data_IF_662841734910
#
_entry.id   IF_662841734910
#
_cell.length_a   1.000
_cell.length_b   1.000
_cell.length_c   1.000
_cell.angle_alpha   90.00
_cell.angle_beta   90.00
_cell.angle_gamma   90.00
#
_symmetry.space_group_name_H-M   'P 1'
#
loop_
_entity.id
_entity.type
_entity.pdbx_description
1 polymer ?
#
# COMPACT_ATOMS: atom_id res chain seq x y z
N UNK A 1 -9.04 23.36 42.50
CA UNK A 1 -8.01 23.52 41.53
C UNK A 1 -7.54 21.70 41.42
N UNK A 2 -7.16 21.02 42.32
CA UNK A 2 -6.69 19.32 42.01
C UNK A 2 -7.98 18.80 41.06
N UNK A 3 -9.51 18.94 41.29
CA UNK A 3 -10.87 18.53 40.20
C UNK A 3 -10.57 19.11 38.92
N UNK A 4 -10.60 19.94 38.69
CA UNK A 4 -10.04 20.62 37.38
C UNK A 4 -9.07 19.66 36.63
N UNK A 5 -7.93 19.62 37.21
CA UNK A 5 -6.63 18.84 36.74
C UNK A 5 -6.99 17.56 36.30
N UNK A 6 -7.81 16.55 37.13
CA UNK A 6 -8.09 15.54 36.68
C UNK A 6 -9.12 15.28 35.78
N UNK A 7 -10.16 16.03 35.84
CA UNK A 7 -10.69 16.65 34.51
C UNK A 7 -9.72 16.49 33.07
N UNK A 8 -9.35 17.79 32.98
CA UNK A 8 -8.08 18.00 32.34
C UNK A 8 -7.20 16.29 31.52
N UNK A 9 -6.87 15.84 32.34
CA UNK A 9 -6.31 14.51 32.64
C UNK A 9 -6.84 13.57 31.80
N UNK A 10 -8.06 13.09 32.08
CA UNK A 10 -8.91 12.23 31.69
C UNK A 10 -9.68 12.31 30.50
N UNK A 11 -9.78 13.82 30.16
CA UNK A 11 -10.21 14.29 28.62
C UNK A 11 -8.83 13.67 28.03
N UNK A 12 -8.13 14.37 28.07
CA UNK A 12 -6.58 14.29 27.27
C UNK A 12 -6.69 12.56 27.13
N UNK A 13 -6.39 11.58 27.98
CA UNK A 13 -6.58 10.67 27.44
C UNK A 13 -7.75 9.67 26.88
N UNK A 14 -8.94 10.36 27.35
CA UNK A 14 -10.07 9.76 26.12
C UNK A 14 -9.93 10.30 24.99
N UNK A 15 -9.37 11.34 24.42
CA UNK A 15 -8.94 11.92 23.13
C UNK A 15 -7.85 11.28 22.61
N UNK A 16 -6.79 11.31 23.51
CA UNK A 16 -5.89 10.09 23.04
C UNK A 16 -6.12 8.70 22.62
N UNK A 17 -6.50 8.04 23.16
CA UNK A 17 -7.29 6.61 22.88
C UNK A 17 -8.31 7.09 21.62
N UNK A 18 -8.88 7.73 21.50
CA UNK A 18 -9.66 7.65 20.26
C UNK A 18 -9.08 8.22 19.24
N UNK A 19 -8.19 9.16 19.24
CA UNK A 19 -7.01 9.32 18.25
C UNK A 19 -6.30 8.07 17.48
N UNK A 20 -5.57 7.23 18.60
CA UNK A 20 -5.12 6.06 18.08
C UNK A 20 -6.21 5.07 17.96
N UNK A 21 -7.09 4.87 18.36
CA UNK A 21 -8.41 4.44 17.85
C UNK A 21 -8.58 4.21 16.14
N UNK A 22 -8.81 5.99 16.43
CA UNK A 22 -8.89 6.24 14.75
C UNK A 22 -8.04 5.68 13.56
N UNK A 23 -6.84 5.44 14.27
CA UNK A 23 -5.60 4.90 13.32
C UNK A 23 -5.45 3.53 13.07
N UNK A 24 -6.09 3.12 13.70
CA UNK A 24 -6.19 1.16 13.48
C UNK A 24 -6.34 1.06 12.17
N UNK A 25 -5.04 0.26 11.11
CA UNK A 25 -5.27 0.25 10.24
C UNK A 25 -6.19 -0.52 9.58
N UNK A 26 -7.05 -0.16 8.59
CA UNK A 26 -7.88 -1.39 8.24
C UNK A 26 -7.28 -2.78 7.71
N UNK A 27 -7.72 -3.70 8.16
CA UNK A 27 -7.11 -5.01 7.13
C UNK A 27 -8.18 -5.31 6.06
N UNK A 28 -6.71 -4.89 5.11
CA UNK A 28 -7.23 -5.31 3.58
C UNK A 28 -7.55 -6.27 3.10
N UNK A 29 -8.32 -6.30 1.88
CA UNK A 29 -8.97 -7.90 1.20
C UNK A 29 -7.72 -8.54 0.61
N UNK A 30 -7.48 -9.67 0.66
CA UNK A 30 -6.33 -10.23 -0.37
C UNK A 30 -6.08 -9.58 -1.49
N UNK A 31 -7.14 -9.39 -1.87
CA UNK A 31 -6.71 -8.41 -3.23
C UNK A 31 -7.67 -7.09 -3.10
N UNK A 32 -7.40 -6.11 -4.20
CA UNK A 32 -8.22 -4.77 -3.91
C UNK A 32 -7.29 -3.89 -5.11
N UNK A 33 -8.65 -3.05 -5.79
CA UNK A 33 -8.06 -2.26 -7.23
C UNK A 33 -8.11 -0.53 -6.44
N UNK A 34 -7.06 0.13 -7.13
CA UNK A 34 -6.89 1.52 -6.93
C UNK A 34 -7.09 2.23 -8.41
N UNK A 35 -7.43 3.55 -8.30
CA UNK A 35 -6.85 4.57 -9.33
C UNK A 35 -5.87 5.13 -9.30
N UNK A 36 -4.64 4.74 -8.74
CA UNK A 36 -3.55 5.35 -8.40
C UNK A 36 -2.60 4.75 -7.47
N UNK A 37 -1.92 5.54 -7.46
CA UNK A 37 -0.13 5.60 -6.21
C UNK A 37 0.46 6.75 -6.12
N UNK A 38 1.09 7.10 -5.19
CA UNK A 38 1.63 7.95 -4.51
C UNK A 38 3.37 7.81 -4.20
N UNK A 39 4.10 9.09 -4.25
CA UNK A 39 5.31 8.43 -3.68
C UNK A 39 6.37 7.86 -5.04
N UNK A 40 7.77 8.00 -4.54
CA UNK A 40 8.89 7.17 -5.38
C UNK A 40 8.96 5.90 -4.48
N UNK A 41 8.90 5.38 -2.99
CA UNK A 41 8.96 4.62 -2.06
C UNK A 41 8.63 3.49 -2.39
N UNK A 42 9.04 2.08 -2.41
CA UNK A 42 8.81 0.68 -2.11
C UNK A 42 8.51 0.44 -1.07
N UNK A 43 7.51 -0.58 -0.66
CA UNK A 43 6.54 -0.89 -1.62
C UNK A 43 5.68 0.39 -2.17
N UNK A 44 5.37 0.65 -3.01
CA UNK A 44 4.43 1.61 -3.71
C UNK A 44 3.14 1.74 -3.15
N UNK A 45 2.80 2.87 -2.31
CA UNK A 45 1.51 3.47 -1.75
C UNK A 45 0.79 3.39 -3.05
N UNK A 46 0.01 2.43 -2.68
CA UNK A 46 -1.53 2.88 -3.13
C UNK A 46 -2.28 3.35 -2.96
N UNK A 47 -3.08 4.36 -3.64
CA UNK A 47 -4.03 5.81 -3.43
C UNK A 47 -5.60 5.16 -4.63
N UNK A 48 -6.27 6.00 -4.01
CA UNK A 48 -7.52 6.01 -4.09
C UNK A 48 -8.47 4.41 -4.83
N UNK A 49 -8.51 3.66 -4.01
CA UNK A 49 -9.41 2.49 -3.35
C UNK A 49 -10.63 2.72 -4.05
N UNK A 50 -10.96 1.87 -5.15
CA UNK A 50 -11.92 1.45 -6.22
C UNK A 50 -12.40 0.21 -5.89
N UNK A 51 -13.65 0.19 -6.47
CA UNK A 51 -14.76 -1.03 -6.72
C UNK A 51 -13.72 -1.95 -8.05
N UNK A 52 -14.21 -3.68 -7.79
CA UNK A 52 -14.04 -3.83 -8.81
C UNK A 52 -14.62 -3.26 -10.28
N UNK A 53 -15.68 -3.35 -9.98
CA UNK A 53 -16.96 -2.73 -11.00
C UNK A 53 -16.47 -1.25 -11.84
N UNK A 54 -15.66 -0.68 -11.07
CA UNK A 54 -15.09 0.89 -11.23
C UNK A 54 -13.81 0.37 -11.99
N UNK A 55 -12.89 -0.27 -11.78
CA UNK A 55 -11.51 -0.80 -12.30
C UNK A 55 -12.23 -0.96 -13.96
N UNK A 56 -12.85 -2.16 -13.75
CA UNK A 56 -13.21 -2.65 -14.52
C UNK A 56 -14.17 -1.66 -15.76
N UNK A 57 -14.82 -0.41 -15.63
CA UNK A 57 -15.21 0.93 -16.40
C UNK A 57 -13.87 1.70 -16.53
N UNK A 58 -13.00 1.87 -15.85
CA UNK A 58 -11.62 2.36 -16.17
C UNK A 58 -10.99 1.38 -17.47
N UNK A 59 -11.00 0.58 -17.03
CA UNK A 59 -10.31 -0.71 -18.17
C UNK A 59 -10.98 -0.30 -19.64
N UNK A 60 -12.51 -0.41 -19.71
CA UNK A 60 -13.41 -0.05 -21.03
C UNK A 60 -13.04 1.09 -21.77
N UNK A 61 -12.28 2.07 -20.77
CA UNK A 61 -12.07 3.35 -21.49
C UNK A 61 -10.85 3.27 -21.87
N UNK A 62 -9.49 2.57 -21.72
CA UNK A 62 -8.27 2.53 -21.83
C UNK A 62 -7.74 2.94 -20.84
N UNK A 63 -8.01 3.02 -19.66
CA UNK A 63 -7.10 4.22 -18.59
C UNK A 63 -6.65 3.06 -17.72
N UNK A 64 -5.98 3.52 -17.24
CA UNK A 64 -5.12 2.92 -16.26
C UNK A 64 -6.01 2.82 -14.58
N UNK A 65 -5.33 1.15 -14.18
CA UNK A 65 -5.64 1.38 -12.73
C UNK A 65 -5.10 0.36 -11.88
N UNK A 66 -4.29 0.31 -10.98
CA UNK A 66 -3.91 -0.42 -10.19
C UNK A 66 -4.35 -1.43 -9.27
N UNK A 67 -3.69 -2.91 -9.08
CA UNK A 67 -4.21 -3.93 -8.10
C UNK A 67 -3.23 -4.74 -7.56
N UNK A 68 -3.29 -4.12 -5.78
CA UNK A 68 -2.88 -4.43 -4.74
C UNK A 68 -3.32 -5.88 -4.73
N UNK A 69 -2.30 -6.95 -3.90
CA UNK A 69 -2.41 -7.88 -3.36
C UNK A 69 -1.58 -8.01 -2.03
N UNK A 70 -2.67 -8.89 -0.72
CA UNK A 70 -2.05 -8.34 0.21
C UNK A 70 -2.10 -9.79 1.07
N UNK A 71 -1.18 -9.62 1.64
CA UNK A 71 -0.74 -10.94 2.56
C UNK A 71 -1.66 -10.63 4.60
N UNK A 72 -1.22 -11.78 4.96
CA UNK A 72 -2.53 -12.25 6.30
C UNK A 72 -1.49 -10.75 7.38
N UNK A 73 -0.34 -10.25 6.93
CA UNK A 73 -0.22 -9.45 7.87
C UNK A 73 -0.74 -8.35 7.53
N UNK A 74 -1.08 -7.99 6.41
CA UNK A 74 -1.71 -6.54 5.80
C UNK A 74 -0.44 -5.91 5.08
N UNK A 75 0.77 -6.71 4.63
CA UNK A 75 1.32 -6.10 3.60
C UNK A 75 1.09 -6.25 2.43
N UNK A 76 1.31 -5.13 1.53
CA UNK A 76 1.36 -5.10 -0.05
C UNK A 76 2.16 -6.53 -0.76
N UNK A 77 1.88 -7.40 -1.17
CA UNK A 77 3.48 -8.23 -1.57
C UNK A 77 2.77 -8.81 -2.85
N UNK A 78 2.12 -7.76 -3.87
CA UNK A 78 2.55 -7.60 -5.32
C UNK A 78 1.72 -6.45 -5.94
N UNK A 79 1.83 -5.51 -6.22
CA UNK A 79 1.18 -4.93 -7.72
C UNK A 79 1.23 -4.57 -9.19
N UNK A 80 0.35 -4.93 -9.59
CA UNK A 80 0.31 -4.79 -10.99
C UNK A 80 -0.45 -3.42 -11.56
N UNK A 81 0.26 -2.79 -12.34
CA UNK A 81 -0.37 -1.51 -12.98
C UNK A 81 -0.84 -2.37 -14.00
N UNK A 82 -2.41 -1.79 -14.62
CA UNK A 82 -3.10 -1.93 -15.89
C UNK A 82 -2.68 -0.99 -16.67
N UNK A 83 -2.84 -1.20 -17.93
CA UNK A 83 -2.99 0.72 -18.73
C UNK A 83 -3.37 -0.34 -20.23
N UNK A 84 -4.85 0.64 -21.35
CA UNK A 84 -5.70 -0.27 -21.76
C UNK A 84 -5.66 -2.12 -21.93
N UNK A 85 -5.90 -2.24 -20.74
CA UNK A 85 -6.84 -3.94 -20.68
C UNK A 85 -5.54 -4.88 -20.42
N UNK A 86 -4.05 -4.31 -20.46
CA UNK A 86 -2.76 -4.60 -20.61
C UNK A 86 -2.21 -4.54 -19.30
N UNK A 87 -0.87 -5.46 -19.00
CA UNK A 87 -0.21 -5.05 -17.84
C UNK A 87 0.88 -4.39 -18.49
N UNK A 88 0.84 -3.01 -17.26
CA UNK A 88 2.31 -2.12 -17.79
C UNK A 88 3.32 -2.49 -17.40
N UNK A 89 3.04 -2.85 -15.82
CA UNK A 89 4.13 -3.11 -14.90
C UNK A 89 3.57 -4.14 -13.90
N UNK A 90 4.35 -4.60 -13.24
CA UNK A 90 4.18 -5.84 -11.95
C UNK A 90 5.59 -5.46 -11.33
N UNK A 91 5.19 -5.20 -9.73
CA UNK A 91 6.08 -5.20 -8.55
C UNK A 91 5.91 -6.70 -8.03
N UNK A 92 6.69 -7.71 -7.29
CA UNK A 92 6.37 -8.75 -6.24
C UNK A 92 7.16 -8.03 -5.12
N UNK A 93 6.76 -8.36 -4.67
CA UNK A 93 7.32 -7.82 -2.89
C UNK A 93 7.91 -9.41 -1.81
N UNK A 94 9.05 -9.43 -1.29
CA UNK A 94 9.28 -10.04 -0.18
C UNK A 94 9.96 -9.11 0.96
N UNK A 95 9.56 -9.37 1.83
CA UNK A 95 9.61 -9.03 3.62
C UNK A 95 10.84 -10.12 4.14
N UNK A 96 11.86 -9.22 5.18
CA UNK A 96 12.25 -9.52 6.24
C UNK A 96 11.37 -9.78 7.59
N UNK A 97 10.85 -10.72 8.28
CA UNK A 97 10.33 -10.76 9.67
C UNK A 97 9.98 -9.25 10.26
N UNK A 98 10.56 -8.57 10.25
CA UNK A 98 10.77 -7.16 10.62
C UNK A 98 9.51 -6.23 10.05
N UNK A 99 9.18 -6.80 8.85
CA UNK A 99 8.57 -6.02 7.94
C UNK A 99 8.71 -4.97 7.24
N UNK A 100 10.42 -4.78 7.15
CA UNK A 100 11.11 -4.25 6.13
C UNK A 100 11.14 -4.69 4.56
N UNK A 101 11.01 -4.18 3.49
CA UNK A 101 11.37 -4.67 2.25
C UNK A 101 12.39 -5.39 2.19
N UNK A 102 13.03 -6.64 1.92
CA UNK A 102 14.18 -7.40 1.39
C UNK A 102 14.31 -7.63 -0.20
N UNK A 103 13.28 -7.79 -0.65
CA UNK A 103 13.28 -8.21 -2.50
C UNK A 103 12.15 -7.49 -2.57
N UNK A 104 12.39 -6.59 -4.34
CA UNK A 104 11.64 -6.87 -5.19
C UNK A 104 12.00 -6.62 -6.84
N UNK A 105 11.01 -7.91 -7.26
CA UNK A 105 11.22 -7.83 -8.72
C UNK A 105 9.96 -7.27 -9.58
N UNK A 106 10.88 -6.61 -10.55
CA UNK A 106 9.88 -5.58 -10.88
C UNK A 106 9.90 -6.36 -12.06
N UNK A 107 8.72 -6.39 -13.27
CA UNK A 107 8.70 -6.49 -14.18
C UNK A 107 8.29 -5.48 -15.37
N UNK A 108 8.48 -4.81 -16.23
CA UNK A 108 8.42 -4.17 -17.46
C UNK A 108 7.08 -4.30 -18.55
N UNK A 109 6.64 -3.47 -19.07
CA UNK A 109 5.15 -4.07 -20.45
C UNK A 109 6.36 -4.59 -21.37
N UNK A 110 7.70 -4.71 -21.43
CA UNK A 110 8.25 -5.40 -22.60
C UNK A 110 8.69 -7.10 -21.71
N UNK A 111 8.01 -7.08 -20.90
CA UNK A 111 8.16 -8.90 -19.53
C UNK A 111 9.98 -8.35 -19.11
N UNK A 112 10.18 -7.69 -19.36
CA UNK A 112 12.10 -7.66 -18.46
C UNK A 112 12.32 -7.83 -17.12
N UNK A 113 12.18 -8.61 -16.70
CA UNK A 113 12.28 -8.70 -15.04
C UNK A 113 13.52 -7.95 -14.68
N UNK A 114 13.72 -7.11 -13.79
CA UNK A 114 14.47 -7.10 -13.10
C UNK A 114 14.28 -6.88 -11.47
N UNK A 115 15.36 -7.73 -10.53
CA UNK A 115 15.74 -8.11 -9.09
C UNK A 115 16.49 -6.70 -8.59
N UNK A 116 15.66 -6.45 -7.49
CA UNK A 116 16.50 -5.72 -6.70
C UNK A 116 16.57 -6.48 -4.57
N UNK A 117 17.66 -6.64 -4.27
CA UNK A 117 17.60 -6.75 -3.21
C UNK A 117 18.15 -5.73 -2.67
N UNK A 118 17.37 -5.88 -0.98
CA UNK A 118 18.07 -4.28 0.24
C UNK A 118 18.35 -5.08 1.81
N UNK A 119 19.06 -4.28 1.83
CA UNK A 119 19.64 -4.53 3.16
C UNK A 119 18.99 -4.00 4.15
N UNK A 120 18.09 -4.23 5.47
CA UNK A 120 17.29 -4.06 6.91
C UNK A 120 17.80 -2.25 6.80
N UNK A 121 19.08 -1.76 6.19
CA UNK A 121 19.01 -0.11 6.36
C UNK A 121 18.97 0.40 5.39
N UNK A 122 18.45 -0.23 4.54
CA UNK A 122 18.73 0.57 2.86
C UNK A 122 17.12 1.22 2.70
N UNK A 123 17.23 2.45 1.86
CA UNK A 123 15.48 2.73 1.27
C UNK A 123 15.64 2.60 -0.03
N UNK A 124 14.46 1.79 0.03
CA UNK A 124 14.04 0.98 -1.48
C UNK A 124 12.99 2.28 -2.20
N UNK A 125 13.88 2.49 -3.72
CA UNK A 125 13.09 3.35 -4.64
C UNK A 125 12.55 2.88 -5.76
N UNK A 126 11.56 3.39 -6.05
CA UNK A 126 10.94 2.79 -7.09
C UNK A 126 11.56 2.35 -8.51
N UNK A 127 11.36 1.52 -9.37
CA UNK A 127 11.74 1.38 -10.49
C UNK A 127 11.26 0.51 -11.27
N UNK A 128 11.01 0.33 -13.19
CA UNK A 128 10.26 -0.66 -13.62
C UNK A 128 11.38 -1.56 -14.29
#
# INVERSE_FOLDING_TARGET
MKTLILLCVVLAAGLAGWIAWQRTPRKHDPVEYFSGWGGYGLPIRLTGRITKDEADAIAARGNAYLIGYFDGDNRLVRNVKMLRGEVFFEHVYDYYPNGRLRRVKATNPEGVETVREYRPSDRAGFFW
#
